data_IF_262050452159
#
_entry.id   IF_262050452159
#
_cell.length_a   1.000
_cell.length_b   1.000
_cell.length_c   1.000
_cell.angle_alpha   90.00
_cell.angle_beta   90.00
_cell.angle_gamma   90.00
#
_symmetry.space_group_name_H-M   'P 1'
#
loop_
_entity.id
_entity.type
_entity.pdbx_description
1 polymer ?
#
# COMPACT_ATOMS: atom_id res chain seq x y z
N UNK A 1 33.41 -39.18 45.63
CA UNK A 1 32.31 -38.26 44.75
C UNK A 1 31.08 -38.68 45.86
N UNK A 2 30.67 -37.53 46.26
CA UNK A 2 29.56 -37.66 47.63
C UNK A 2 28.28 -37.00 46.04
N UNK A 3 27.54 -38.67 46.60
CA UNK A 3 26.10 -38.27 46.06
C UNK A 3 25.41 -37.57 46.96
N UNK A 4 24.96 -36.47 46.24
CA UNK A 4 24.32 -35.69 47.13
C UNK A 4 22.50 -36.25 47.09
N UNK A 5 22.71 -36.88 47.72
CA UNK A 5 21.09 -37.95 47.88
C UNK A 5 19.78 -36.22 48.69
N UNK A 6 19.10 -36.95 47.55
CA UNK A 6 17.66 -35.86 48.22
C UNK A 6 17.65 -34.61 47.47
N UNK A 7 19.16 -34.22 46.45
CA UNK A 7 19.34 -32.66 46.06
C UNK A 7 19.82 -33.32 44.26
N UNK A 8 19.63 -34.60 44.01
CA UNK A 8 19.69 -35.34 42.35
C UNK A 8 19.37 -34.57 41.48
N UNK A 9 18.01 -34.09 41.73
CA UNK A 9 17.72 -33.23 40.46
C UNK A 9 18.31 -31.94 40.17
N UNK A 10 18.91 -31.43 40.88
CA UNK A 10 19.37 -29.61 40.99
C UNK A 10 21.35 -30.10 40.70
N UNK A 11 21.58 -31.36 41.53
CA UNK A 11 22.71 -32.00 41.10
C UNK A 11 23.35 -32.60 39.26
N UNK A 12 22.45 -32.80 38.99
CA UNK A 12 21.94 -33.21 37.59
C UNK A 12 21.52 -31.80 36.55
N UNK A 13 20.72 -30.74 36.91
CA UNK A 13 21.06 -29.54 36.48
C UNK A 13 22.22 -28.70 36.28
N UNK A 14 22.78 -28.74 37.53
CA UNK A 14 24.03 -28.22 37.64
C UNK A 14 25.04 -28.78 36.58
N UNK A 15 25.52 -30.47 36.53
CA UNK A 15 26.47 -31.55 35.51
C UNK A 15 25.67 -30.89 34.09
N UNK A 16 24.52 -30.89 33.70
CA UNK A 16 23.78 -30.29 32.45
C UNK A 16 23.86 -29.21 31.81
N UNK A 17 24.53 -28.33 32.93
CA UNK A 17 24.97 -27.06 33.00
C UNK A 17 26.46 -26.73 32.22
N UNK A 18 26.93 -27.83 33.09
CA UNK A 18 28.28 -27.81 32.36
C UNK A 18 28.64 -28.65 31.50
N UNK A 19 27.89 -29.42 31.34
CA UNK A 19 28.07 -30.08 29.52
C UNK A 19 27.61 -29.55 28.87
N UNK A 20 26.81 -28.50 28.86
CA UNK A 20 26.26 -27.26 27.67
C UNK A 20 27.77 -26.65 27.45
N UNK A 21 27.92 -25.72 28.26
CA UNK A 21 29.18 -25.16 28.82
C UNK A 21 30.75 -25.90 28.07
N UNK A 22 30.81 -27.05 27.93
CA UNK A 22 31.40 -27.51 27.35
C UNK A 22 31.40 -27.87 25.80
N UNK A 23 30.21 -28.08 25.67
CA UNK A 23 29.10 -28.42 23.79
C UNK A 23 29.95 -27.43 23.27
N UNK A 24 29.31 -25.94 24.02
CA UNK A 24 29.60 -24.79 22.60
C UNK A 24 30.82 -24.53 23.12
N UNK A 25 32.03 -24.83 23.77
CA UNK A 25 33.42 -24.67 23.84
C UNK A 25 33.99 -25.34 22.67
N UNK A 26 33.70 -26.76 22.50
CA UNK A 26 34.47 -27.70 21.66
C UNK A 26 33.37 -27.25 20.20
N UNK A 27 32.92 -26.61 20.11
CA UNK A 27 31.76 -26.66 18.93
C UNK A 27 30.87 -27.31 18.88
N UNK A 28 30.29 -28.21 19.68
CA UNK A 28 29.28 -29.05 19.80
C UNK A 28 28.14 -29.01 19.46
N UNK A 29 27.63 -27.95 18.51
CA UNK A 29 26.51 -27.10 18.59
C UNK A 29 24.92 -27.93 18.92
N UNK A 30 25.08 -28.79 18.51
CA UNK A 30 23.78 -29.97 18.45
C UNK A 30 23.42 -30.67 19.65
N UNK A 31 24.59 -30.85 19.98
CA UNK A 31 24.44 -31.18 21.64
C UNK A 31 24.18 -30.12 22.79
N UNK A 32 24.42 -29.06 22.29
CA UNK A 32 24.25 -28.06 23.08
C UNK A 32 23.00 -27.50 22.65
N UNK A 33 22.51 -27.55 21.74
CA UNK A 33 20.94 -27.18 21.49
C UNK A 33 20.41 -28.56 22.46
N UNK A 34 20.85 -29.35 21.98
CA UNK A 34 19.96 -30.15 23.25
C UNK A 34 19.56 -30.27 24.43
N UNK A 35 20.41 -29.76 25.10
CA UNK A 35 20.15 -29.29 26.86
C UNK A 35 19.09 -28.08 27.18
N UNK A 36 18.90 -26.96 25.24
CA UNK A 36 18.59 -26.15 26.04
C UNK A 36 16.92 -26.35 26.80
N UNK A 37 16.01 -27.40 26.03
CA UNK A 37 14.79 -27.53 27.08
C UNK A 37 14.63 -27.97 28.50
N UNK A 38 15.52 -28.78 29.12
CA UNK A 38 15.87 -29.23 30.44
C UNK A 38 16.38 -28.05 31.32
N UNK A 39 17.29 -27.04 30.57
CA UNK A 39 17.92 -26.20 31.03
C UNK A 39 16.96 -24.85 31.22
N UNK A 40 15.91 -24.55 30.32
CA UNK A 40 14.93 -23.99 30.68
C UNK A 40 14.03 -24.09 31.83
N UNK A 41 13.83 -25.19 32.45
CA UNK A 41 12.87 -25.98 33.46
C UNK A 41 13.93 -25.89 34.51
N UNK A 42 15.08 -25.41 34.21
CA UNK A 42 15.95 -25.71 35.43
C UNK A 42 15.56 -24.60 36.83
N UNK A 43 16.10 -25.09 38.09
CA UNK A 43 16.21 -24.20 39.52
C UNK A 43 16.75 -23.31 39.35
N UNK A 44 16.75 -22.32 40.23
CA UNK A 44 17.59 -21.28 40.55
C UNK A 44 18.16 -20.37 39.25
N UNK A 45 19.36 -20.09 39.23
CA UNK A 45 20.03 -18.42 38.58
C UNK A 45 20.21 -19.31 37.42
N UNK A 46 20.29 -20.35 36.29
CA UNK A 46 20.88 -21.29 35.51
C UNK A 46 20.00 -20.88 34.67
N UNK A 47 18.50 -20.92 34.32
CA UNK A 47 18.08 -20.47 33.73
C UNK A 47 18.14 -18.56 32.93
N UNK A 48 18.56 -18.44 33.66
CA UNK A 48 19.05 -16.60 33.34
C UNK A 48 20.78 -16.96 32.95
N UNK A 49 21.09 -17.52 32.74
CA UNK A 49 22.80 -17.50 32.47
C UNK A 49 22.90 -18.42 31.42
N UNK A 50 21.74 -19.46 31.11
CA UNK A 50 22.05 -19.92 29.70
C UNK A 50 21.06 -18.49 28.52
N UNK A 51 20.08 -17.91 29.52
CA UNK A 51 19.70 -16.88 28.05
C UNK A 51 20.29 -15.73 28.32
N UNK A 52 21.45 -15.63 29.10
CA UNK A 52 22.30 -14.16 28.99
C UNK A 52 23.72 -15.19 27.58
N UNK A 53 23.80 -16.48 27.78
CA UNK A 53 24.58 -17.05 26.40
C UNK A 53 23.69 -17.14 25.65
N UNK A 54 22.39 -17.34 25.48
CA UNK A 54 21.77 -17.20 24.30
C UNK A 54 21.91 -15.73 23.41
N UNK A 55 21.91 -15.37 24.33
CA UNK A 55 21.84 -14.05 23.50
C UNK A 55 23.20 -13.34 22.82
N UNK A 56 24.08 -13.67 23.79
CA UNK A 56 25.72 -13.75 23.84
C UNK A 56 25.94 -14.35 22.37
N UNK A 57 25.28 -15.56 21.68
CA UNK A 57 25.75 -16.08 20.66
C UNK A 57 24.87 -15.89 19.61
N UNK A 58 23.55 -14.65 19.87
CA UNK A 58 23.21 -14.25 18.93
C UNK A 58 23.82 -12.63 18.60
N UNK A 59 24.43 -12.17 19.29
CA UNK A 59 24.82 -10.61 19.33
C UNK A 59 26.40 -10.58 18.49
N UNK A 60 27.26 -11.43 18.99
CA UNK A 60 28.47 -11.73 18.60
C UNK A 60 29.12 -12.96 17.78
N UNK A 61 27.68 -13.24 16.20
CA UNK A 61 28.46 -14.17 15.41
C UNK A 61 29.88 -14.51 15.16
N UNK A 62 30.32 -13.94 14.94
CA UNK A 62 31.98 -13.71 14.56
C UNK A 62 33.25 -14.34 15.86
N UNK A 63 32.38 -14.13 16.89
CA UNK A 63 33.11 -15.11 18.16
C UNK A 63 32.60 -16.00 17.96
N UNK A 64 32.13 -16.88 17.32
CA UNK A 64 31.84 -18.13 17.24
C UNK A 64 32.61 -19.23 17.38
N UNK A 65 33.10 -20.19 17.50
CA UNK A 65 34.54 -21.38 16.97
C UNK A 65 33.51 -22.01 15.97
N UNK A 66 33.70 -21.77 14.76
CA UNK A 66 33.03 -22.47 13.57
C UNK A 66 34.30 -23.54 13.05
N UNK A 67 33.51 -24.27 12.97
CA UNK A 67 34.67 -25.11 11.66
C UNK A 67 34.55 -24.49 10.27
N UNK A 68 35.51 -25.61 9.56
CA UNK A 68 35.82 -25.03 7.92
C UNK A 68 34.47 -24.84 7.24
N UNK A 69 33.43 -25.55 7.70
CA UNK A 69 32.11 -26.22 7.15
C UNK A 69 30.77 -25.37 7.75
N UNK A 70 31.03 -24.74 8.43
CA UNK A 70 29.70 -23.74 9.49
C UNK A 70 29.91 -22.10 9.15
N UNK A 71 29.18 -22.12 8.66
CA UNK A 71 29.37 -20.44 8.88
C UNK A 71 28.55 -19.70 9.92
N UNK A 72 29.31 -18.69 10.57
CA UNK A 72 29.27 -17.65 12.06
C UNK A 72 27.85 -17.49 11.63
N UNK A 73 27.51 -16.75 10.86
CA UNK A 73 26.23 -15.99 10.85
C UNK A 73 25.01 -16.63 10.65
N UNK A 74 25.03 -17.95 10.15
CA UNK A 74 24.18 -19.08 9.68
C UNK A 74 23.70 -19.66 11.62
N UNK A 75 25.07 -19.72 12.03
CA UNK A 75 24.95 -20.62 13.41
C UNK A 75 24.42 -19.39 13.72
N UNK A 76 24.47 -18.11 14.02
CA UNK A 76 24.12 -17.03 15.13
C UNK A 76 22.41 -17.57 14.92
N UNK A 77 22.36 -17.09 13.62
CA UNK A 77 20.61 -17.66 12.99
C UNK A 77 19.97 -19.01 13.79
N UNK A 78 20.73 -19.82 13.50
CA UNK A 78 20.00 -21.05 14.20
C UNK A 78 19.91 -20.56 15.58
N UNK A 79 20.70 -20.21 16.29
CA UNK A 79 20.73 -20.02 17.63
C UNK A 79 19.71 -18.76 18.14
N UNK A 80 19.20 -18.17 17.15
CA UNK A 80 18.22 -16.59 16.99
C UNK A 80 17.22 -17.86 17.19
N UNK A 81 16.68 -18.61 16.55
CA UNK A 81 15.29 -19.31 16.43
C UNK A 81 15.54 -19.86 18.19
N UNK A 82 16.34 -20.72 18.59
CA UNK A 82 16.53 -20.99 19.62
C UNK A 82 15.61 -19.97 21.01
N UNK A 83 16.75 -18.96 20.79
CA UNK A 83 16.28 -17.75 21.80
C UNK A 83 14.77 -17.65 21.26
N UNK A 84 14.48 -17.35 20.41
CA UNK A 84 13.10 -17.18 19.90
C UNK A 84 12.10 -17.58 21.09
N UNK A 85 12.49 -19.12 20.25
CA UNK A 85 11.22 -19.88 21.39
C UNK A 85 11.88 -19.89 22.77
N UNK A 86 12.87 -19.49 23.39
CA UNK A 86 13.13 -19.57 24.93
C UNK A 86 12.32 -18.31 25.18
N UNK A 87 12.26 -17.26 24.80
CA UNK A 87 11.11 -16.28 24.88
C UNK A 87 9.90 -15.67 24.80
N UNK A 88 9.59 -17.15 23.91
CA UNK A 88 8.12 -17.26 23.86
C UNK A 88 7.37 -18.05 24.80
N UNK A 89 8.29 -19.22 25.25
CA UNK A 89 8.09 -19.87 26.54
C UNK A 89 7.73 -19.06 27.90
N UNK A 90 8.97 -18.04 27.74
CA UNK A 90 9.02 -16.94 29.12
C UNK A 90 7.83 -15.87 28.73
N UNK A 91 6.80 -15.80 27.91
CA UNK A 91 6.43 -14.83 27.39
C UNK A 91 6.95 -13.32 27.28
N UNK A 92 8.54 -13.29 26.94
CA UNK A 92 9.08 -12.11 26.73
C UNK A 92 9.03 -11.92 25.17
N UNK A 93 9.25 -10.41 24.49
CA UNK A 93 9.50 -10.11 23.84
C UNK A 93 10.88 -9.83 23.51
N UNK A 94 11.41 -10.84 22.12
CA UNK A 94 12.57 -10.29 21.78
C UNK A 94 13.39 -9.26 21.12
N UNK A 95 14.22 -8.26 21.63
CA UNK A 95 14.52 -7.25 20.53
C UNK A 95 14.62 -6.85 19.38
N UNK A 96 14.22 -6.85 18.36
CA UNK A 96 13.65 -6.67 17.02
C UNK A 96 15.13 -6.40 16.17
N UNK A 97 15.88 -5.79 16.78
CA UNK A 97 17.46 -5.31 16.70
C UNK A 97 17.95 -6.52 16.49
N UNK A 98 17.88 -7.90 17.14
CA UNK A 98 18.77 -8.91 17.13
C UNK A 98 18.67 -9.53 15.90
N UNK A 99 17.40 -9.88 15.12
CA UNK A 99 16.90 -10.04 14.27
C UNK A 99 17.31 -9.58 12.63
N UNK A 100 17.33 -8.02 13.04
CA UNK A 100 17.02 -7.47 11.88
C UNK A 100 18.93 -6.84 11.14
N UNK A 101 19.65 -7.08 12.82
CA UNK A 101 21.19 -6.97 12.28
C UNK A 101 21.73 -8.93 12.18
N UNK A 102 21.42 -9.82 12.47
CA UNK A 102 21.59 -11.05 11.93
C UNK A 102 21.42 -11.34 10.02
N UNK A 103 19.48 -10.72 10.08
CA UNK A 103 19.18 -10.63 8.57
C UNK A 103 20.31 -9.64 7.49
N UNK A 104 20.96 -8.71 8.26
CA UNK A 104 21.92 -7.71 7.56
C UNK A 104 23.21 -9.09 7.40
N UNK A 105 23.75 -9.07 8.08
CA UNK A 105 24.82 -9.99 8.14
C UNK A 105 24.72 -11.31 7.27
N UNK A 106 23.99 -11.52 7.30
CA UNK A 106 23.26 -12.95 6.32
C UNK A 106 23.44 -12.37 4.93
N UNK A 107 22.54 -10.61 4.78
CA UNK A 107 22.47 -10.30 3.25
C UNK A 107 23.99 -9.91 2.93
N UNK A 108 24.88 -9.62 3.97
CA UNK A 108 26.22 -8.68 3.74
C UNK A 108 27.24 -10.26 2.94
N UNK A 109 26.61 -11.67 2.98
CA UNK A 109 27.35 -12.69 2.66
C UNK A 109 27.56 -12.19 0.83
N UNK A 110 26.02 -11.87 0.38
CA UNK A 110 25.87 -11.81 -1.25
C UNK A 110 26.37 -10.47 -1.54
N UNK A 111 26.61 -9.26 -0.45
CA UNK A 111 26.46 -8.22 -1.12
C UNK A 111 28.53 -7.70 -1.47
N UNK A 112 29.20 -8.41 -0.07
CA UNK A 112 30.21 -8.36 -0.03
C UNK A 112 31.34 -8.06 -1.74
N UNK A 113 30.48 -8.81 -2.89
CA UNK A 113 31.48 -8.67 -4.00
C UNK A 113 30.91 -7.36 -5.07
N UNK A 114 29.64 -6.43 -4.06
CA UNK A 114 29.15 -5.56 -5.19
C UNK A 114 29.34 -4.44 -4.70
N UNK A 115 29.83 -4.17 -2.58
CA UNK A 115 30.08 -2.99 -1.68
C UNK A 115 31.12 -3.54 -1.01
N UNK A 116 32.09 -2.35 -0.74
CA UNK A 116 32.67 -1.94 -0.62
C UNK A 116 32.96 -1.98 1.40
N UNK A 117 33.99 -2.78 1.83
CA UNK A 117 33.93 -3.00 3.31
C UNK A 117 33.72 -2.05 4.61
N UNK A 118 34.07 -0.84 3.93
CA UNK A 118 33.63 0.37 4.80
C UNK A 118 32.08 0.91 4.47
N UNK A 119 31.58 0.72 3.28
CA UNK A 119 30.08 1.28 3.59
C UNK A 119 29.17 0.10 4.00
N UNK A 120 30.14 -1.19 3.75
CA UNK A 120 28.70 -2.38 5.12
C UNK A 120 29.16 -2.51 6.13
N UNK A 121 30.12 -1.35 6.98
CA UNK A 121 30.43 -1.38 8.59
C UNK A 121 29.18 0.06 8.54
N UNK A 122 29.74 1.16 7.71
CA UNK A 122 28.77 2.35 7.87
C UNK A 122 27.28 1.88 7.52
N UNK A 123 26.32 0.84 6.81
CA UNK A 123 25.38 0.71 6.59
C UNK A 123 24.94 -0.62 8.20
N UNK A 124 25.53 -1.62 8.43
CA UNK A 124 25.57 -2.29 9.69
C UNK A 124 25.31 -1.29 11.07
N UNK A 125 26.49 -0.16 11.41
CA UNK A 125 26.12 0.98 12.05
C UNK A 125 24.78 1.72 12.06
N UNK A 126 24.36 2.06 10.97
CA UNK A 126 23.24 2.86 10.64
C UNK A 126 21.82 1.89 11.58
N UNK A 127 21.89 0.73 11.09
CA UNK A 127 21.08 -0.45 11.76
C UNK A 127 20.97 -0.04 13.31
N UNK A 128 21.91 -0.51 13.53
CA UNK A 128 22.65 -1.07 14.83
C UNK A 128 22.01 0.62 16.21
N UNK A 129 22.09 1.90 15.00
CA UNK A 129 21.06 3.41 16.02
C UNK A 129 20.07 3.34 16.29
N UNK A 130 19.48 2.89 15.54
CA UNK A 130 17.87 2.67 15.26
C UNK A 130 17.07 2.35 16.78
N UNK A 131 17.60 1.85 17.27
CA UNK A 131 16.95 1.03 18.81
C UNK A 131 17.97 1.45 19.77
N UNK A 132 17.31 2.78 20.71
CA UNK A 132 17.79 2.54 22.48
C UNK A 132 18.17 1.21 22.54
N UNK A 133 19.13 0.55 22.79
CA UNK A 133 19.38 -0.50 23.44
C UNK A 133 19.04 -0.16 24.95
N UNK A 134 18.86 -1.19 26.12
CA UNK A 134 19.05 -1.04 27.00
C UNK A 134 20.09 -0.97 27.63
N UNK A 135 20.63 0.51 27.78
CA UNK A 135 21.83 0.89 28.50
C UNK A 135 22.49 0.17 29.46
N UNK A 136 23.38 -0.50 29.27
CA UNK A 136 24.01 -1.02 30.61
C UNK A 136 24.84 -0.19 31.43
N UNK A 137 24.95 1.76 31.02
CA UNK A 137 25.69 2.52 31.56
C UNK A 137 25.18 3.31 31.36
N UNK A 138 24.84 3.90 32.71
CA UNK A 138 23.90 5.08 32.69
C UNK A 138 24.81 6.09 32.89
N UNK A 139 25.58 6.76 31.78
CA UNK A 139 25.72 8.21 32.29
C UNK A 139 26.70 8.61 30.42
N UNK A 140 26.52 8.31 29.59
CA UNK A 140 26.78 9.01 28.32
C UNK A 140 25.74 10.28 28.05
N UNK A 141 25.82 11.59 27.66
CA UNK A 141 24.99 12.66 27.17
C UNK A 141 24.37 12.05 25.57
N UNK A 142 23.12 12.27 25.84
CA UNK A 142 22.21 12.24 24.27
C UNK A 142 22.65 13.08 23.60
N UNK A 143 24.06 13.63 23.20
CA UNK A 143 24.18 14.83 22.33
C UNK A 143 24.72 13.97 21.00
N UNK A 144 23.47 14.31 20.41
CA UNK A 144 23.70 14.29 18.08
C UNK A 144 25.04 13.71 17.76
N UNK A 145 24.41 11.66 17.82
CA UNK A 145 24.88 11.79 16.92
C UNK A 145 23.79 11.01 16.17
N UNK A 146 23.08 11.23 14.79
CA UNK A 146 22.27 10.73 13.89
C UNK A 146 23.27 10.54 13.00
N UNK A 147 23.17 9.07 12.82
CA UNK A 147 23.96 8.41 11.42
C UNK A 147 23.45 8.84 10.40
N UNK A 148 24.01 9.58 9.65
CA UNK A 148 23.14 10.12 7.87
C UNK A 148 24.70 9.14 7.28
N UNK A 149 23.62 7.93 6.74
CA UNK A 149 24.40 7.66 5.66
C UNK A 149 25.10 8.88 4.68
N UNK A 150 26.07 8.31 4.67
CA UNK A 150 27.45 9.02 3.60
C UNK A 150 26.79 8.91 2.00
N UNK A 151 27.33 10.22 1.21
CA UNK A 151 26.41 10.31 -0.24
C UNK A 151 27.44 8.84 -0.82
N UNK A 152 28.31 8.41 -0.21
CA UNK A 152 28.86 7.44 -1.30
C UNK A 152 27.84 6.29 -1.27
N UNK A 153 27.46 5.97 0.01
CA UNK A 153 27.05 4.80 0.47
C UNK A 153 25.65 4.86 -0.01
N UNK A 154 25.20 5.95 -0.07
CA UNK A 154 23.74 6.33 -1.03
C UNK A 154 23.61 5.90 -2.53
N UNK A 155 25.15 6.61 -2.98
CA UNK A 155 25.35 6.46 -4.69
C UNK A 155 25.98 4.48 -4.51
N UNK A 156 26.30 4.22 -3.67
CA UNK A 156 26.48 2.42 -3.92
C UNK A 156 25.33 1.75 -3.30
N UNK A 157 24.16 2.64 -3.07
CA UNK A 157 22.84 1.69 -2.91
C UNK A 157 22.15 1.76 -3.97
N UNK A 158 22.14 2.88 -4.71
CA UNK A 158 21.68 3.77 -6.41
C UNK A 158 22.05 2.88 -7.38
N UNK A 159 23.50 2.55 -7.48
CA UNK A 159 24.00 1.23 -7.86
C UNK A 159 23.81 0.26 -8.25
N UNK A 160 23.45 -0.72 -6.47
CA UNK A 160 22.91 -1.66 -6.36
C UNK A 160 21.47 -1.70 -6.90
N UNK A 161 20.69 -0.95 -6.71
CA UNK A 161 19.51 -1.02 -7.19
C UNK A 161 19.35 -1.08 -9.05
N UNK A 162 20.49 -0.52 -9.86
CA UNK A 162 20.82 -0.67 -11.24
C UNK A 162 21.44 -2.29 -11.63
N UNK A 163 21.98 -2.69 -10.73
CA UNK A 163 22.36 -4.19 -10.57
C UNK A 163 21.92 -5.21 -10.50
N UNK A 164 21.60 -5.23 -9.06
CA UNK A 164 20.70 -6.58 -8.43
C UNK A 164 19.73 -5.51 -7.59
N UNK A 165 18.20 -5.69 -7.90
CA UNK A 165 17.30 -4.39 -7.64
C UNK A 165 16.55 -5.24 -6.75
N UNK A 166 16.47 -6.23 -6.50
CA UNK A 166 16.39 -7.53 -5.08
C UNK A 166 17.07 -7.79 -3.87
N UNK A 167 18.78 -7.52 -4.26
CA UNK A 167 19.23 -7.29 -3.39
C UNK A 167 19.32 -6.45 -2.46
N UNK A 168 19.61 -5.06 -3.14
CA UNK A 168 19.25 -3.37 -2.81
C UNK A 168 17.86 -3.22 -1.99
N UNK A 169 16.35 -4.07 -2.50
CA UNK A 169 15.31 -3.77 -2.21
C UNK A 169 15.36 -4.61 -0.60
N UNK A 170 15.84 -5.70 -0.49
CA UNK A 170 15.91 -6.08 0.70
C UNK A 170 16.62 -5.45 1.77
N UNK A 171 17.62 -4.84 1.15
CA UNK A 171 18.40 -4.26 2.48
C UNK A 171 18.03 -2.46 2.67
N UNK A 172 17.24 -2.02 1.75
CA UNK A 172 16.66 -0.96 1.60
C UNK A 172 15.89 -1.07 2.39
N UNK A 173 14.89 -2.31 2.88
CA UNK A 173 14.26 -2.61 3.55
C UNK A 173 14.35 -3.07 5.06
N UNK A 174 15.59 -3.90 4.96
CA UNK A 174 16.25 -3.70 6.62
C UNK A 174 16.70 -2.51 7.27
N UNK A 175 17.21 -1.51 6.38
CA UNK A 175 17.47 -0.23 6.79
C UNK A 175 16.15 0.69 7.21
N UNK A 176 15.20 0.57 7.11
CA UNK A 176 14.08 0.83 7.20
C UNK A 176 13.87 0.80 8.82
N UNK A 177 13.21 1.03 9.75
CA UNK A 177 12.39 1.20 10.74
C UNK A 177 10.92 0.73 10.68
N UNK A 178 10.58 0.16 11.32
CA UNK A 178 8.87 -0.51 11.05
C UNK A 178 8.23 0.54 12.14
N UNK A 179 8.82 1.48 12.82
CA UNK A 179 8.30 2.34 13.49
C UNK A 179 8.33 3.97 13.46
N UNK A 180 9.45 4.07 11.99
CA UNK A 180 9.75 5.49 11.46
C UNK A 180 8.61 6.36 11.09
N UNK A 181 7.08 6.48 11.61
CA UNK A 181 6.16 8.02 11.14
C UNK A 181 7.71 9.42 12.14
N UNK A 182 8.55 8.80 12.43
CA UNK A 182 9.34 9.68 12.81
C UNK A 182 10.71 10.39 13.42
N UNK A 183 11.20 9.17 12.60
CA UNK A 183 12.81 8.94 13.00
C UNK A 183 13.42 9.65 11.83
N UNK A 184 14.13 11.01 12.34
CA UNK A 184 15.49 11.54 11.44
C UNK A 184 16.10 11.18 10.47
N UNK A 185 16.52 9.71 10.86
CA UNK A 185 17.25 8.68 9.87
C UNK A 185 16.94 7.59 8.90
N UNK A 186 15.78 7.64 8.80
CA UNK A 186 14.34 7.25 7.87
C UNK A 186 14.32 8.28 6.65
N UNK A 187 14.42 9.97 7.39
CA UNK A 187 13.70 11.43 6.78
C UNK A 187 15.04 11.17 5.54
N UNK A 188 16.37 10.91 5.97
CA UNK A 188 17.59 11.76 5.73
C UNK A 188 17.43 10.61 4.43
N UNK A 189 17.36 9.32 4.10
CA UNK A 189 17.77 8.00 3.24
C UNK A 189 16.31 8.29 2.28
N UNK A 190 15.68 8.94 3.10
CA UNK A 190 14.26 8.69 1.66
C UNK A 190 14.44 10.28 1.29
N UNK A 191 14.94 11.85 1.44
CA UNK A 191 15.04 12.31 0.86
C UNK A 191 16.97 12.54 -0.50
N UNK A 192 17.04 11.74 0.27
CA UNK A 192 18.54 11.23 -0.84
C UNK A 192 18.01 10.05 -1.75
N UNK A 193 16.99 9.47 -1.55
CA UNK A 193 16.18 8.58 -2.85
C UNK A 193 15.51 9.31 -3.63
N UNK A 194 14.55 10.33 -2.89
CA UNK A 194 13.64 11.14 -3.69
C UNK A 194 14.97 12.06 -4.88
N UNK A 195 16.06 12.83 -4.21
CA UNK A 195 16.65 13.69 -5.01
C UNK A 195 17.38 12.94 -5.99
N UNK A 196 17.74 11.42 -6.06
CA UNK A 196 18.46 10.19 -7.02
C UNK A 196 17.25 10.08 -7.98
N UNK A 197 16.34 9.64 -7.68
CA UNK A 197 14.75 9.72 -8.50
C UNK A 197 15.01 10.73 -9.49
N UNK A 198 14.65 12.07 -9.28
CA UNK A 198 14.36 13.39 -9.47
C UNK A 198 15.86 13.18 -11.04
N UNK A 199 17.11 13.39 -10.53
CA UNK A 199 18.08 13.45 -11.15
C UNK A 199 18.25 12.16 -12.20
N UNK A 200 17.51 11.26 -11.98
CA UNK A 200 17.39 9.79 -12.83
C UNK A 200 16.17 10.44 -14.16
N UNK A 201 15.32 10.65 -13.30
CA UNK A 201 14.00 11.29 -14.60
C UNK A 201 14.61 12.35 -15.38
N UNK A 202 15.33 13.22 -14.88
CA UNK A 202 16.11 14.32 -16.17
C UNK A 202 16.95 13.47 -17.17
N UNK A 203 17.53 12.20 -16.58
CA UNK A 203 18.68 12.11 -17.73
C UNK A 203 17.67 10.80 -18.45
N UNK A 204 16.68 10.16 -17.69
CA UNK A 204 16.01 9.41 -18.64
C UNK A 204 14.76 10.07 -20.06
N UNK A 205 14.96 11.92 -19.66
CA UNK A 205 14.72 12.26 -20.83
C UNK A 205 14.99 13.02 -21.54
N UNK A 206 16.42 12.86 -21.75
CA UNK A 206 17.47 13.59 -22.54
C UNK A 206 17.58 12.76 -23.77
N UNK A 207 18.03 12.99 -24.74
CA UNK A 207 18.26 12.46 -26.14
C UNK A 207 19.25 11.46 -26.02
N UNK A 208 20.29 11.28 -25.25
CA UNK A 208 21.53 9.95 -24.77
C UNK A 208 20.25 9.09 -23.94
N UNK A 209 21.04 7.90 -24.43
CA UNK A 209 20.47 6.48 -24.43
C UNK A 209 20.83 6.20 -23.01
N UNK A 210 20.47 6.67 -21.69
CA UNK A 210 20.29 6.32 -20.16
C UNK A 210 20.85 4.93 -20.17
N UNK A 211 22.22 4.94 -18.60
CA UNK A 211 22.41 4.12 -18.74
C UNK A 211 21.76 2.89 -18.21
N UNK A 212 21.75 1.26 -18.99
CA UNK A 212 21.19 0.50 -18.57
C UNK A 212 20.78 0.19 -16.60
N UNK A 213 19.48 -0.35 -16.92
CA UNK A 213 19.17 -0.37 -15.41
C UNK A 213 18.54 0.64 -14.96
N UNK A 214 18.29 1.95 -15.03
CA UNK A 214 18.00 2.83 -14.58
C UNK A 214 16.62 3.18 -14.26
N UNK A 215 15.65 2.41 -15.08
CA UNK A 215 14.55 2.67 -14.88
C UNK A 215 14.14 1.20 -13.85
N UNK A 216 14.89 0.57 -13.38
CA UNK A 216 14.45 -0.52 -12.70
C UNK A 216 15.04 0.12 -11.58
N UNK A 217 16.22 1.13 -11.49
CA UNK A 217 16.73 1.80 -9.99
C UNK A 217 15.31 2.74 -9.69
N UNK A 218 14.88 3.55 -10.95
CA UNK A 218 13.80 4.04 -10.31
C UNK A 218 12.62 3.92 -9.76
N UNK A 219 12.00 2.65 -9.96
CA UNK A 219 10.82 1.48 -9.47
C UNK A 219 11.23 1.13 -8.39
N UNK A 220 12.74 0.28 -8.05
CA UNK A 220 13.19 0.27 -6.90
C UNK A 220 13.39 1.08 -5.70
N UNK A 221 13.68 2.13 -6.06
CA UNK A 221 13.48 3.13 -5.32
C UNK A 221 12.54 4.00 -4.98
N UNK A 222 11.48 4.22 -5.84
CA UNK A 222 9.85 4.36 -5.51
C UNK A 222 9.50 2.94 -4.55
N UNK A 223 9.59 2.01 -4.70
CA UNK A 223 8.86 0.91 -3.90
C UNK A 223 9.37 0.96 -2.65
N UNK A 224 10.88 1.66 -2.17
CA UNK A 224 11.54 1.90 -0.98
C UNK A 224 11.17 3.60 -0.20
N UNK A 225 10.28 4.37 -1.20
CA UNK A 225 9.76 6.02 -0.45
C UNK A 225 8.45 4.80 0.22
N UNK A 226 8.12 6.54 1.29
CA UNK A 226 6.91 6.43 1.97
C UNK A 226 6.46 7.70 2.49
N UNK A 227 5.53 8.14 2.48
CA UNK A 227 5.05 9.35 2.52
C UNK A 227 5.15 9.75 4.03
N UNK A 228 6.17 10.58 4.55
CA UNK A 228 6.34 10.97 6.03
C UNK A 228 5.25 12.15 6.17
N UNK A 229 5.09 12.19 7.15
CA UNK A 229 4.81 13.38 7.87
C UNK A 229 5.74 14.48 7.69
N UNK A 230 5.12 16.23 7.71
CA UNK A 230 5.97 17.18 7.19
C UNK A 230 7.19 17.25 7.24
N UNK A 231 8.10 17.81 6.57
CA UNK A 231 8.52 18.34 5.59
C UNK A 231 8.89 18.13 4.54
N UNK A 232 8.95 16.92 3.87
CA UNK A 232 8.90 15.70 2.38
C UNK A 232 7.84 16.43 1.48
N UNK A 233 6.18 16.86 1.88
CA UNK A 233 5.39 17.08 1.33
C UNK A 233 5.58 17.89 0.17
N UNK A 234 6.46 18.85 -0.11
CA UNK A 234 6.66 19.67 -0.98
C UNK A 234 7.58 18.82 -2.12
N UNK A 235 8.55 18.29 -2.12
CA UNK A 235 9.39 17.49 -2.61
C UNK A 235 9.05 16.42 -3.13
N UNK A 236 7.96 15.76 -2.78
CA UNK A 236 7.25 14.47 -2.92
C UNK A 236 6.14 15.03 -4.23
N UNK A 237 5.53 16.31 -3.96
CA UNK A 237 4.63 16.86 -4.94
C UNK A 237 5.30 17.07 -6.33
N UNK A 238 6.50 17.27 -5.89
CA UNK A 238 7.50 18.26 -7.46
C UNK A 238 7.83 16.14 -8.00
N UNK A 239 8.61 15.68 -7.26
CA UNK A 239 8.45 14.38 -7.37
C UNK A 239 7.61 13.57 -8.50
N UNK A 240 6.08 14.00 -7.98
CA UNK A 240 5.05 12.99 -8.78
C UNK A 240 4.10 13.94 -9.91
N UNK A 241 4.65 15.45 -9.93
CA UNK A 241 4.66 16.28 -11.32
C UNK A 241 5.53 15.38 -12.34
N UNK A 242 7.02 15.44 -11.99
CA UNK A 242 8.37 15.07 -12.88
C UNK A 242 7.64 13.74 -13.20
N UNK A 243 7.02 12.89 -12.24
CA UNK A 243 7.01 11.49 -12.92
C UNK A 243 5.82 11.40 -13.48
N UNK A 244 5.48 11.96 -13.18
CA UNK A 244 3.47 12.19 -14.36
C UNK A 244 4.13 12.61 -16.20
N UNK A 245 4.90 13.74 -15.55
CA UNK A 245 5.66 14.35 -17.14
C UNK A 245 6.39 13.23 -18.16
N UNK A 246 7.24 12.43 -16.90
CA UNK A 246 8.37 11.60 -17.79
C UNK A 246 7.14 10.57 -18.43
N UNK A 247 6.03 9.79 -17.66
CA UNK A 247 5.46 8.83 -18.27
C UNK A 247 4.50 9.40 -19.76
N UNK A 248 4.02 10.37 -19.33
CA UNK A 248 3.49 11.10 -20.92
C UNK A 248 4.77 11.90 -21.87
N UNK A 249 5.77 11.26 -21.45
CA UNK A 249 6.57 11.80 -23.19
C UNK A 249 6.51 10.44 -23.98
N UNK A 250 6.80 10.92 -25.40
CA UNK A 250 6.77 10.28 -26.00
C UNK A 250 7.66 9.14 -26.09
N UNK A 251 7.95 8.22 -26.52
CA UNK A 251 9.19 7.38 -26.26
C UNK A 251 9.94 7.19 -24.89
N UNK A 252 9.34 7.30 -23.82
CA UNK A 252 8.93 7.15 -22.52
C UNK A 252 9.48 5.90 -22.24
N UNK A 253 10.49 5.50 -21.53
CA UNK A 253 11.13 4.08 -21.08
C UNK A 253 10.25 3.47 -19.98
N UNK A 254 9.66 4.74 -19.47
CA UNK A 254 9.00 4.61 -17.90
C UNK A 254 7.30 4.48 -18.08
N UNK A 255 6.82 2.92 -17.70
CA UNK A 255 5.33 3.04 -17.74
C UNK A 255 4.99 3.23 -16.35
N UNK A 256 3.16 3.84 -16.55
CA UNK A 256 2.85 5.11 -15.61
C UNK A 256 2.09 3.78 -14.73
N UNK A 257 1.75 2.43 -15.29
CA UNK A 257 1.00 1.22 -14.46
C UNK A 257 2.08 0.68 -13.79
N UNK A 258 3.53 0.43 -13.90
CA UNK A 258 4.96 0.12 -13.04
C UNK A 258 5.27 1.27 -12.05
N UNK A 259 5.09 2.58 -12.39
CA UNK A 259 5.15 3.50 -11.62
C UNK A 259 4.00 2.95 -10.18
N UNK A 260 3.01 3.18 -10.35
CA UNK A 260 1.34 2.78 -10.17
C UNK A 260 1.71 1.76 -8.99
N UNK A 261 2.10 0.63 -9.58
CA UNK A 261 2.12 -0.53 -9.07
C UNK A 261 3.48 -0.20 -7.48
N UNK A 262 4.50 0.41 -7.57
CA UNK A 262 5.55 0.65 -6.81
C UNK A 262 5.25 1.35 -5.61
N UNK A 263 3.70 2.65 -6.24
CA UNK A 263 3.38 2.60 -4.93
C UNK A 263 2.28 2.42 -4.31
N UNK A 264 1.53 1.43 -4.75
CA UNK A 264 0.41 0.70 -4.25
C UNK A 264 1.44 -0.76 -2.92
N UNK A 265 1.45 -0.12 -2.26
CA UNK A 265 2.39 -0.90 -1.15
C UNK A 265 1.52 -0.41 0.29
N UNK A 266 1.84 -1.01 1.11
CA UNK A 266 0.82 -0.25 2.45
C UNK A 266 1.37 0.96 3.00
N UNK A 267 2.76 1.39 3.39
CA UNK A 267 3.19 2.31 3.78
C UNK A 267 3.18 3.65 2.64
N UNK A 268 2.63 3.33 1.65
CA UNK A 268 3.14 4.40 0.55
C UNK A 268 1.60 4.78 -0.13
N UNK A 269 0.73 4.56 0.27
CA UNK A 269 -0.75 5.16 0.28
C UNK A 269 -1.28 6.08 0.14
N UNK A 270 -0.62 7.29 0.66
CA UNK A 270 -0.69 8.23 0.63
C UNK A 270 0.28 9.28 -0.48
N UNK A 271 1.09 8.65 -1.15
CA UNK A 271 1.94 8.85 -2.36
C UNK A 271 1.36 8.71 -3.36
N UNK A 272 0.04 7.71 -3.58
CA UNK A 272 -0.61 7.12 -4.50
C UNK A 272 -1.87 8.74 -4.80
N UNK A 273 -2.18 8.80 -3.46
CA UNK A 273 -3.07 9.71 -3.04
C UNK A 273 -2.60 10.73 -3.63
N UNK A 274 -0.94 11.25 -3.46
CA UNK A 274 -0.26 12.77 -3.42
C UNK A 274 -0.39 12.86 -5.18
N UNK A 275 -0.03 11.36 -5.74
CA UNK A 275 0.16 11.38 -7.28
C UNK A 275 -1.50 11.75 -7.99
N UNK A 276 -2.41 11.04 -7.48
CA UNK A 276 -4.01 11.16 -7.60
C UNK A 276 -4.09 12.46 -7.80
N UNK A 277 -3.30 13.03 -6.47
CA UNK A 277 -4.15 14.65 -6.86
C UNK A 277 -3.28 15.40 -8.12
N UNK A 278 -1.98 15.34 -7.64
CA UNK A 278 -1.10 15.71 -9.28
C UNK A 278 -1.61 15.83 -10.76
N UNK A 279 -2.11 14.64 -10.67
CA UNK A 279 -2.81 13.61 -12.26
C UNK A 279 -3.97 15.06 -12.58
N UNK A 280 -5.10 14.96 -11.00
CA UNK A 280 -6.48 15.37 -10.99
C UNK A 280 -5.65 17.01 -11.89
N UNK A 281 -4.96 17.58 -10.88
CA UNK A 281 -4.38 18.93 -11.18
C UNK A 281 -3.94 19.32 -12.94
N UNK A 282 -2.69 18.27 -13.14
CA UNK A 282 -2.89 18.77 -14.69
C UNK A 282 -3.66 18.07 -15.50
N UNK A 283 -4.73 16.92 -15.57
CA UNK A 283 -5.45 17.10 -16.14
C UNK A 283 -6.73 17.78 -16.41
N UNK A 284 -6.60 18.83 -15.69
CA UNK A 284 -7.52 20.25 -15.68
C UNK A 284 -6.32 21.05 -16.56
N UNK A 285 -5.62 20.57 -17.01
CA UNK A 285 -4.48 21.91 -17.65
C UNK A 285 -4.08 21.77 -18.93
N UNK A 286 -4.73 20.53 -19.82
CA UNK A 286 -4.63 20.67 -21.23
C UNK A 286 -5.97 21.19 -22.25
N UNK A 287 -5.35 21.05 -23.18
CA UNK A 287 -5.05 23.01 -23.51
C UNK A 287 -6.39 23.97 -23.79
N UNK A 288 -6.09 25.25 -23.57
CA UNK A 288 -7.08 26.27 -23.98
C UNK A 288 -7.14 26.68 -24.96
N UNK A 289 -7.22 25.37 -26.03
CA UNK A 289 -7.75 25.61 -27.27
C UNK A 289 -8.87 25.34 -27.82
N UNK A 290 -9.84 24.71 -27.08
CA UNK A 290 -11.22 24.79 -27.00
C UNK A 290 -11.71 26.50 -27.01
N UNK A 291 -11.91 27.18 -27.60
CA UNK A 291 -12.93 28.09 -27.41
C UNK A 291 -13.88 27.83 -27.78
N UNK A 292 -14.78 28.03 -26.78
CA UNK A 292 -16.55 27.84 -27.08
C UNK A 292 -16.99 26.00 -26.79
N UNK A 293 -16.34 25.81 -25.25
CA UNK A 293 -18.06 25.77 -24.49
C UNK A 293 -17.69 25.81 -23.12
N UNK A 294 -18.47 25.87 -22.29
CA UNK A 294 -18.20 26.83 -21.04
C UNK A 294 -17.49 25.87 -19.87
N UNK A 295 -16.57 27.03 -19.15
CA UNK A 295 -15.31 26.45 -18.66
C UNK A 295 -16.33 25.99 -16.91
N UNK A 296 -15.94 24.91 -16.55
CA UNK A 296 -16.44 24.82 -15.09
C UNK A 296 -14.96 23.95 -14.85
N UNK A 297 -14.00 24.55 -13.60
CA UNK A 297 -13.13 23.52 -13.37
C UNK A 297 -13.34 22.91 -12.41
N UNK A 298 -13.01 21.89 -12.55
CA UNK A 298 -13.46 20.44 -11.02
C UNK A 298 -13.12 20.47 -10.08
N UNK A 299 -12.65 21.25 -9.91
CA UNK A 299 -12.53 22.06 -8.17
C UNK A 299 -13.78 22.58 -7.66
N UNK A 300 -14.29 22.97 -7.98
CA UNK A 300 -15.56 23.70 -8.30
C UNK A 300 -17.02 23.07 -8.63
N UNK A 301 -17.16 21.73 -9.43
CA UNK A 301 -17.73 20.84 -9.32
C UNK A 301 -18.68 20.39 -8.30
N UNK A 302 -19.81 20.13 -8.44
CA UNK A 302 -20.55 19.62 -7.79
C UNK A 302 -20.02 17.89 -7.82
N UNK A 303 -20.31 17.29 -6.48
CA UNK A 303 -19.48 15.58 -6.58
C UNK A 303 -20.00 14.79 -7.82
N UNK A 304 -21.71 15.52 -7.71
CA UNK A 304 -22.66 14.79 -8.68
C UNK A 304 -22.10 15.15 -10.84
N UNK A 305 -21.95 16.34 -10.37
CA UNK A 305 -21.85 17.03 -12.10
C UNK A 305 -20.10 16.06 -12.31
N UNK A 306 -19.22 15.97 -11.13
CA UNK A 306 -17.95 15.58 -11.73
C UNK A 306 -17.93 14.18 -11.84
N UNK A 307 -18.81 13.02 -11.33
CA UNK A 307 -18.84 12.09 -11.72
C UNK A 307 -19.73 11.78 -12.81
N UNK A 308 -20.71 12.65 -13.13
CA UNK A 308 -21.16 12.42 -14.49
C UNK A 308 -20.23 12.61 -15.89
N UNK A 309 -19.54 13.69 -15.58
CA UNK A 309 -18.24 13.85 -16.41
C UNK A 309 -17.54 12.63 -16.60
N UNK A 310 -16.97 12.23 -15.86
CA UNK A 310 -15.84 11.44 -15.49
C UNK A 310 -16.40 9.97 -16.35
N UNK A 311 -17.59 9.50 -15.98
CA UNK A 311 -18.64 8.25 -16.65
C UNK A 311 -18.78 8.65 -18.35
N UNK A 312 -19.07 10.06 -18.20
CA UNK A 312 -18.94 10.09 -20.08
C UNK A 312 -18.81 10.04 -20.95
N UNK A 313 -17.38 10.10 -20.56
CA UNK A 313 -16.16 9.64 -21.24
C UNK A 313 -15.84 8.48 -21.96
N UNK A 314 -15.50 8.64 -23.71
CA UNK A 314 -15.60 7.37 -24.13
C UNK A 314 -15.01 6.20 -24.35
N UNK A 315 -13.40 6.96 -23.32
CA UNK A 315 -12.75 5.45 -23.37
C UNK A 315 -12.82 5.35 -21.46
N UNK A 316 -12.88 4.14 -21.71
CA UNK A 316 -13.62 3.29 -20.06
C UNK A 316 -12.49 3.05 -18.94
N UNK A 317 -10.97 3.06 -19.56
CA UNK A 317 -10.04 2.74 -19.00
C UNK A 317 -9.50 4.20 -18.62
N UNK A 318 -9.21 4.85 -19.56
CA UNK A 318 -9.22 6.56 -18.65
C UNK A 318 -10.27 7.01 -17.85
N UNK A 319 -11.13 6.82 -17.99
CA UNK A 319 -12.47 6.95 -17.33
C UNK A 319 -12.66 6.62 -15.82
N UNK A 320 -12.26 5.13 -15.27
CA UNK A 320 -11.77 4.40 -14.42
C UNK A 320 -10.54 4.81 -13.82
N UNK A 321 -9.19 5.19 -14.41
CA UNK A 321 -8.44 5.74 -13.39
C UNK A 321 -8.59 7.38 -13.35
N UNK A 322 -9.52 8.17 -13.77
CA UNK A 322 -9.92 9.24 -13.24
C UNK A 322 -10.95 9.24 -12.12
N UNK A 323 -11.89 8.30 -11.95
CA UNK A 323 -12.35 8.22 -10.95
C UNK A 323 -11.96 7.20 -10.24
N UNK A 324 -10.76 6.58 -9.87
CA UNK A 324 -9.84 6.17 -8.76
C UNK A 324 -9.20 7.44 -8.39
N UNK A 325 -8.66 7.98 -8.68
CA UNK A 325 -8.17 9.26 -8.21
C UNK A 325 -8.98 9.91 -7.56
N UNK A 326 -10.24 10.37 -7.98
CA UNK A 326 -11.14 10.82 -7.65
C UNK A 326 -11.58 10.79 -6.31
N UNK A 327 -12.35 9.57 -6.31
CA UNK A 327 -12.66 8.50 -5.03
C UNK A 327 -11.58 8.68 -4.01
N UNK A 328 -10.25 8.41 -4.10
CA UNK A 328 -8.94 8.70 -3.46
C UNK A 328 -8.88 9.37 -2.73
N UNK A 329 -8.67 11.17 -3.44
CA UNK A 329 -8.55 11.98 -3.06
C UNK A 329 -9.93 12.61 -2.37
N UNK A 330 -11.43 12.50 -2.15
CA UNK A 330 -11.89 12.76 -1.60
C UNK A 330 -12.31 11.53 -0.55
N UNK A 331 -11.74 10.24 0.03
CA UNK A 331 -11.70 9.23 0.57
C UNK A 331 -13.38 8.51 0.75
N UNK A 332 -13.50 8.78 -0.74
CA UNK A 332 -15.71 7.89 -0.90
C UNK A 332 -15.11 7.03 -0.94
N UNK A 333 -16.14 6.08 -1.42
CA UNK A 333 -16.03 4.88 -2.25
C UNK A 333 -16.83 4.96 -3.28
N UNK A 334 -16.49 4.81 -4.56
CA UNK A 334 -16.87 5.00 -6.00
C UNK A 334 -18.37 4.79 -6.38
N UNK A 335 -18.69 3.51 -5.55
CA UNK A 335 -20.44 3.06 -5.53
C UNK A 335 -21.06 3.80 -5.22
N UNK A 336 -20.83 4.53 -3.74
CA UNK A 336 -21.41 5.47 -2.85
C UNK A 336 -21.69 6.99 -3.75
N UNK A 337 -20.64 7.38 -4.82
CA UNK A 337 -20.53 8.33 -5.53
C UNK A 337 -21.86 8.47 -6.63
N UNK A 338 -21.33 7.11 -6.95
CA UNK A 338 -22.34 6.72 -8.17
C UNK A 338 -23.98 6.55 -8.01
N UNK A 339 -24.07 6.58 -6.51
CA UNK A 339 -25.25 6.45 -5.67
C UNK A 339 -25.83 7.58 -5.54
N UNK A 340 -25.20 8.25 -5.05
CA UNK A 340 -25.82 9.79 -4.81
C UNK A 340 -25.85 10.62 -6.14
N UNK A 341 -25.08 10.51 -6.91
CA UNK A 341 -25.21 10.88 -7.96
C UNK A 341 -26.26 10.57 -8.53
N UNK A 342 -26.78 9.39 -8.90
CA UNK A 342 -28.15 8.85 -10.02
C UNK A 342 -29.41 9.30 -8.63
N UNK A 343 -29.54 9.02 -7.32
CA UNK A 343 -30.53 10.20 -6.55
C UNK A 343 -30.84 11.49 -6.60
N UNK A 344 -29.46 11.95 -7.21
CA UNK A 344 -29.92 13.50 -7.35
C UNK A 344 -30.45 13.43 -8.73
N UNK A 345 -29.87 12.99 -10.17
CA UNK A 345 -30.57 12.39 -10.71
C UNK A 345 -32.01 12.09 -11.04
N UNK A 346 -32.28 11.36 -10.32
CA UNK A 346 -33.55 10.94 -10.07
C UNK A 346 -34.68 12.13 -9.38
N UNK A 347 -34.03 12.87 -8.69
CA UNK A 347 -34.83 13.70 -8.27
C UNK A 347 -35.31 15.01 -8.77
N UNK A 348 -34.08 15.26 -9.81
CA UNK A 348 -34.35 16.47 -10.73
C UNK A 348 -34.96 16.11 -11.96
N UNK A 349 -35.35 14.95 -11.69
CA UNK A 349 -35.92 13.97 -13.13
C UNK A 349 -34.92 14.36 -14.51
N UNK A 350 -33.64 13.97 -14.49
CA UNK A 350 -32.36 13.90 -15.79
C UNK A 350 -32.53 12.72 -15.71
N UNK A 351 -33.54 11.89 -16.57
CA UNK A 351 -33.29 10.75 -17.44
C UNK A 351 -32.20 10.42 -18.02
N UNK A 352 -32.11 11.31 -19.29
CA UNK A 352 -30.77 11.04 -20.27
C UNK A 352 -29.52 11.09 -19.33
N UNK A 353 -29.25 11.64 -18.43
CA UNK A 353 -27.77 11.98 -17.83
C UNK A 353 -27.50 10.54 -17.04
N UNK A 354 -28.49 10.28 -16.03
CA UNK A 354 -28.70 9.35 -15.84
C UNK A 354 -28.38 7.75 -16.49
N UNK A 355 -29.19 7.54 -17.89
CA UNK A 355 -29.04 6.35 -18.53
C UNK A 355 -27.73 6.58 -19.01
N UNK A 356 -27.14 7.90 -19.21
CA UNK A 356 -25.80 7.71 -19.77
C UNK A 356 -24.39 7.17 -18.08
N UNK A 357 -24.79 7.51 -17.41
CA UNK A 357 -23.87 7.26 -15.76
C UNK A 357 -24.03 5.52 -15.68
N UNK A 358 -25.48 5.38 -16.03
CA UNK A 358 -25.43 3.43 -15.64
C UNK A 358 -25.34 2.81 -17.01
N UNK A 359 -24.74 3.15 -17.94
CA UNK A 359 -24.34 3.00 -19.11
C UNK A 359 -23.05 1.38 -18.83
N UNK A 360 -22.98 0.56 -19.56
CA UNK A 360 -21.92 -0.32 -19.19
C UNK A 360 -21.73 -0.97 -18.17
N UNK A 361 -20.99 -0.77 -17.32
CA UNK A 361 -20.58 -1.36 -15.67
C UNK A 361 -21.62 -1.49 -14.78
N UNK A 362 -22.20 -0.24 -14.80
CA UNK A 362 -22.90 0.25 -13.80
C UNK A 362 -24.48 -0.20 -14.22
N UNK A 363 -24.93 -0.91 -15.17
CA UNK A 363 -25.82 -1.73 -16.00
C UNK A 363 -26.59 -2.53 -14.73
N UNK A 364 -26.02 -3.02 -13.79
CA UNK A 364 -26.68 -3.91 -12.80
C UNK A 364 -27.69 -2.93 -12.06
N UNK A 365 -27.05 -1.81 -11.47
CA UNK A 365 -28.03 -0.80 -10.87
C UNK A 365 -29.48 -0.36 -11.51
N UNK A 366 -29.40 -0.51 -12.54
CA UNK A 366 -30.51 0.59 -13.34
C UNK A 366 -32.62 0.02 -12.74
N UNK A 367 -32.06 -1.38 -12.81
CA UNK A 367 -33.36 -1.70 -12.00
C UNK A 367 -33.85 -1.57 -10.40
N UNK A 368 -32.54 -1.74 -9.48
CA UNK A 368 -32.39 -0.92 -8.21
C UNK A 368 -33.01 0.53 -8.53
N UNK A 369 -32.59 0.89 -9.41
CA UNK A 369 -32.67 2.78 -9.08
C UNK A 369 -34.03 3.19 -9.99
N UNK A 370 -34.76 2.44 -10.67
CA UNK A 370 -35.99 2.21 -11.11
C UNK A 370 -36.76 2.30 -9.80
N UNK A 371 -36.88 1.40 -8.84
CA UNK A 371 -37.60 0.83 -7.57
C UNK A 371 -37.44 2.32 -6.54
N UNK A 372 -36.16 2.63 -6.28
CA UNK A 372 -35.85 3.82 -5.70
C UNK A 372 -36.59 5.33 -6.06
N UNK A 373 -35.84 5.46 -7.68
CA UNK A 373 -36.47 6.47 -8.48
C UNK A 373 -38.62 6.88 -8.39
N UNK A 374 -38.86 5.78 -8.40
CA UNK A 374 -40.59 5.25 -8.62
C UNK A 374 -41.09 6.31 -7.46
N UNK A 375 -40.84 6.60 -6.28
CA UNK A 375 -41.65 7.24 -5.74
C UNK A 375 -41.29 9.38 -5.78
N UNK A 376 -40.20 9.51 -6.43
CA UNK A 376 -39.42 10.61 -7.33
C UNK A 376 -40.50 11.30 -8.46
N UNK A 377 -41.34 9.88 -8.85
CA UNK A 377 -42.04 11.05 -10.15
C UNK A 377 -43.33 11.21 -10.18
N UNK A 378 -43.29 12.34 -10.34
CA UNK A 378 -44.20 13.41 -10.45
C UNK A 378 -45.47 13.09 -11.27
N UNK A 379 -45.28 12.11 -12.29
CA UNK A 379 -46.45 12.39 -13.74
C UNK A 379 -45.88 10.57 -14.32
N UNK A 380 -47.60 10.46 -14.46
CA UNK A 380 -47.46 9.21 -15.74
C UNK A 380 -46.23 9.53 -16.50
N UNK A 381 -46.19 10.34 -17.52
CA UNK A 381 -45.16 10.65 -18.37
C UNK A 381 -43.59 10.32 -18.01
N UNK A 382 -43.53 10.84 -16.67
CA UNK A 382 -41.61 10.60 -15.52
C UNK A 382 -41.58 9.45 -15.58
N UNK A 383 -42.62 8.79 -15.03
CA UNK A 383 -42.69 7.16 -14.79
C UNK A 383 -42.07 6.54 -16.11
N UNK A 384 -42.89 6.56 -17.09
CA UNK A 384 -42.97 6.07 -18.34
C UNK A 384 -41.40 6.16 -18.51
N UNK A 385 -40.53 7.74 -19.11
CA UNK A 385 -39.36 7.90 -19.11
C UNK A 385 -38.49 7.17 -18.68
N UNK A 386 -38.72 7.01 -16.67
CA UNK A 386 -37.99 6.43 -15.84
C UNK A 386 -37.96 4.78 -16.30
N UNK A 387 -38.53 3.94 -16.94
CA UNK A 387 -38.61 2.73 -17.37
C UNK A 387 -37.99 2.69 -18.81
N UNK A 388 -38.11 3.48 -19.69
CA UNK A 388 -37.84 2.92 -20.61
C UNK A 388 -36.43 3.70 -20.55
N UNK A 389 -35.60 4.62 -19.70
CA UNK A 389 -34.16 4.88 -19.70
C UNK A 389 -33.71 3.65 -18.90
N UNK A 390 -34.27 3.12 -18.05
CA UNK A 390 -33.52 1.87 -17.12
C UNK A 390 -33.94 0.62 -17.30
N UNK A 391 -34.73 0.71 -17.67
CA UNK A 391 -35.44 -0.42 -18.19
C UNK A 391 -35.55 -1.22 -19.65
N UNK A 392 -34.20 -2.50 -19.54
CA UNK A 392 -34.20 -2.65 -20.71
C UNK A 392 -34.88 -3.95 -20.77
N UNK A 393 -35.71 -4.76 -20.98
CA UNK A 393 -36.39 -6.06 -21.35
C UNK A 393 -35.38 -6.99 -21.80
N UNK A 394 -34.19 -6.77 -22.38
CA UNK A 394 -33.16 -7.85 -23.31
C UNK A 394 -32.12 -7.97 -22.11
N UNK A 395 -32.09 -7.43 -21.43
CA UNK A 395 -30.84 -6.99 -20.36
C UNK A 395 -30.66 -8.61 -19.20
N UNK A 396 -29.49 -9.58 -19.98
CA UNK A 396 -29.84 -10.65 -18.87
C UNK A 396 -28.97 -10.57 -17.84
N UNK A 397 -28.85 -9.73 -17.43
CA UNK A 397 -27.61 -9.51 -16.27
C UNK A 397 -28.42 -9.32 -14.89
N UNK A 398 -28.73 -9.71 -14.97
CA UNK A 398 -30.13 -8.68 -13.60
C UNK A 398 -30.96 -9.63 -12.85
N UNK A 399 -31.10 -9.35 -11.55
CA UNK A 399 -32.21 -10.42 -10.69
C UNK A 399 -33.32 -10.87 -11.49
N UNK A 400 -34.25 -11.73 -11.07
CA UNK A 400 -35.20 -12.30 -11.74
C UNK A 400 -36.11 -11.21 -11.18
N UNK A 401 -36.19 -11.28 -9.80
CA UNK A 401 -37.34 -11.05 -9.12
C UNK A 401 -37.32 -8.91 -9.00
N UNK A 402 -36.72 -8.38 -9.57
CA UNK A 402 -36.21 -7.01 -9.79
C UNK A 402 -37.14 -6.94 -11.58
N UNK A 403 -36.66 -7.52 -12.19
CA UNK A 403 -37.10 -8.08 -13.34
C UNK A 403 -38.52 -7.90 -13.59
N UNK A 404 -39.03 -9.02 -12.65
CA UNK A 404 -40.61 -9.12 -12.90
C UNK A 404 -41.16 -8.31 -11.89
N UNK A 405 -40.75 -7.46 -11.16
CA UNK A 405 -40.95 -6.20 -10.61
C UNK A 405 -40.75 -5.18 -11.42
N UNK A 406 -40.11 -4.47 -12.75
CA UNK A 406 -40.02 -3.76 -13.31
C UNK A 406 -41.20 -4.18 -14.53
N UNK A 407 -41.73 -5.24 -14.32
CA UNK A 407 -42.31 -5.89 -16.26
C UNK A 407 -43.60 -5.57 -15.45
N UNK A 408 -44.01 -5.74 -14.19
CA UNK A 408 -44.99 -5.04 -13.58
C UNK A 408 -45.50 -3.94 -13.43
N UNK A 409 -44.37 -3.28 -12.88
CA UNK A 409 -44.69 -1.42 -12.95
C UNK A 409 -44.95 -1.36 -14.11
N UNK A 410 -44.63 -1.49 -15.36
CA UNK A 410 -44.63 -1.51 -16.80
C UNK A 410 -46.01 -2.14 -17.20
N UNK A 411 -46.77 -2.72 -17.03
CA UNK A 411 -48.15 -3.28 -17.24
C UNK A 411 -49.30 -2.11 -16.44
N UNK A 412 -48.58 -2.16 -15.68
CA UNK A 412 -49.52 -0.77 -14.58
C UNK A 412 -49.48 0.28 -15.28
N UNK A 413 -48.56 0.89 -15.80
CA UNK A 413 -48.51 1.84 -16.43
C UNK A 413 -49.08 1.98 -18.43
N UNK A 414 -49.16 1.14 -18.87
CA UNK A 414 -50.15 0.78 -19.81
C UNK A 414 -51.58 0.80 -19.22
N UNK A 415 -51.82 0.62 -18.85
CA UNK A 415 -53.33 -0.13 -17.88
C UNK A 415 -54.13 1.70 -17.86
N UNK A 416 -52.85 2.40 -16.96
CA UNK A 416 -53.27 3.56 -16.21
C UNK A 416 -53.45 4.46 -17.51
N UNK A 417 -52.49 4.71 -18.31
CA UNK A 417 -52.61 5.62 -19.53
C UNK A 417 -54.07 5.04 -20.45
N UNK A 418 -54.05 4.12 -20.54
CA UNK A 418 -55.27 3.42 -20.99
C UNK A 418 -56.31 4.00 -20.88
N UNK A 419 -56.60 4.29 -19.61
CA UNK A 419 -57.68 4.84 -18.37
C UNK A 419 -57.73 6.28 -18.91
N UNK A 420 -56.47 7.01 -18.63
CA UNK A 420 -56.34 8.02 -18.73
C UNK A 420 -56.92 8.58 -20.49
N UNK A 421 -56.62 7.80 -21.39
CA UNK A 421 -57.12 8.02 -22.55
C UNK A 421 -58.10 7.86 -22.93
N UNK A 422 -58.74 6.77 -21.94
CA UNK A 422 -60.44 6.92 -22.40
C UNK A 422 -61.35 7.86 -21.69
N UNK A 423 -60.75 8.36 -20.62
CA UNK A 423 -61.69 9.20 -19.44
C UNK A 423 -61.30 10.74 -20.56
N UNK A 424 -60.46 11.05 -20.90
CA UNK A 424 -59.76 12.12 -21.44
C UNK A 424 -61.25 12.37 -23.01
N UNK A 425 -61.11 11.07 -23.58
CA UNK A 425 -62.35 10.95 -24.63
C UNK A 425 -63.77 11.14 -23.90
N UNK A 426 -63.83 10.78 -23.27
CA UNK A 426 -65.48 10.73 -22.84
C UNK A 426 -65.82 12.20 -22.42
N UNK A 427 -64.87 13.18 -21.69
CA UNK A 427 -64.87 14.35 -21.32
C UNK A 427 -65.29 15.33 -22.83
N UNK A 428 -64.39 14.89 -23.91
CA UNK A 428 -63.99 15.83 -24.75
C UNK A 428 -65.35 15.39 -25.79
N UNK A 429 -66.32 14.06 -25.69
CA UNK A 429 -67.98 13.65 -25.92
C UNK A 429 -68.74 14.47 -25.11
N UNK A 430 -68.26 15.10 -23.88
CA UNK A 430 -69.10 15.54 -23.03
C UNK A 430 -69.57 17.15 -23.00
N UNK A 431 -68.73 17.86 -23.75
CA UNK A 431 -69.35 19.11 -24.35
C UNK A 431 -70.41 19.00 -25.17
N UNK A 432 -71.79 19.44 -24.98
CA UNK A 432 -72.89 19.55 -25.79
C UNK A 432 -73.03 20.97 -26.07
N UNK A 433 -72.93 21.09 -27.49
CA UNK A 433 -73.19 21.97 -28.45
C UNK A 433 -74.68 23.02 -27.79
N UNK A 434 -74.46 23.61 -27.08
CA UNK A 434 -75.73 23.89 -27.06
C UNK A 434 -75.65 25.51 -27.22
N UNK A 435 -75.58 26.16 -28.82
CA UNK A 435 -75.87 27.46 -28.94
C UNK A 435 -76.60 27.27 -30.27
N UNK A 436 -77.87 27.75 -30.55
CA UNK A 436 -78.54 28.27 -31.26
C UNK A 436 -79.81 27.21 -31.78
N UNK A 437 -80.90 27.83 -31.52
CA UNK A 437 -81.94 28.14 -32.26
C UNK A 437 -82.85 28.96 -31.11
#
# INVERSE_FOLDING_TARGET
MHHPFGKEETASQKQLFGFFCECLRRGEWELAQACVPQLHEAQGDIPKKVEDILQALVVCPDQLRCGQDIDPQRLAWVWFLVLEKWFSQEKKLLPSVFRRKLEFLLLSEDLQRDIPEDILKELYEALAQDTGGPVLDGNQKRESWTPRLSSEAVSVLWDLLRQAPQLAQALLELLRSEDDSTGLSGWSLQKALVDLVRRALGAVQGPTTGPAGVVDAIYGALRSLRCPAEPLGGELRLLCEELLEACRAEGSPLQEEQVLSCLLHKAGRSLVSLYGHTYAEKATEKPAKAIHSGKVSPDHLDPEQAMLALFSSPDPTQAWKSAYFYCLSNSKHFLEQILVTALALLKEEDFPSLGCLLDREFRPLSRLLVLLGWMHCQSLASAKRLLQTLHRAQDQGCDKLLRDACDGLWAHLEVLEWCVQQSSKQMLCSIPNQVEA
#
